data_IF_498124031358
#
_entry.id   IF_498124031358
#
_cell.length_a   1.000
_cell.length_b   1.000
_cell.length_c   1.000
_cell.angle_alpha   90.00
_cell.angle_beta   90.00
_cell.angle_gamma   90.00
#
_symmetry.space_group_name_H-M   'P 1'
#
loop_
_entity.id
_entity.type
_entity.pdbx_description
1 polymer ?
#
# COMPACT_ATOMS: atom_id res chain seq x y z
N UNK A 1 -38.79 -38.72 1.06
CA UNK A 1 -38.02 -38.72 -0.73
C UNK A 1 -39.45 -37.67 -0.70
N UNK A 2 -39.76 -36.78 -0.14
CA UNK A 2 -40.89 -35.66 -0.63
C UNK A 2 -40.50 -34.64 0.11
N UNK A 3 -39.85 -34.00 0.48
CA UNK A 3 -39.40 -32.99 0.78
C UNK A 3 -38.53 -31.34 -0.04
N UNK A 4 -38.46 -32.08 -1.05
CA UNK A 4 -37.36 -31.19 -2.30
C UNK A 4 -38.24 -30.67 -3.43
N UNK A 5 -39.37 -30.72 -3.52
CA UNK A 5 -39.93 -30.47 -4.86
C UNK A 5 -40.87 -29.21 -4.93
N UNK A 6 -40.99 -28.46 -3.63
CA UNK A 6 -41.55 -27.13 -3.82
C UNK A 6 -41.24 -25.79 -3.79
N UNK A 7 -39.82 -25.32 -3.98
CA UNK A 7 -39.33 -24.48 -3.44
C UNK A 7 -38.74 -23.84 -4.91
N UNK A 8 -39.41 -24.28 -6.26
CA UNK A 8 -38.87 -23.87 -7.38
C UNK A 8 -40.23 -23.25 -8.29
N UNK A 9 -41.36 -23.02 -7.51
CA UNK A 9 -42.22 -23.06 -8.51
C UNK A 9 -43.11 -21.82 -8.24
N UNK A 10 -42.40 -20.72 -7.33
CA UNK A 10 -43.09 -19.39 -7.02
C UNK A 10 -41.85 -18.32 -7.41
N UNK A 11 -41.25 -18.63 -8.49
CA UNK A 11 -40.31 -17.12 -8.85
C UNK A 11 -41.05 -17.21 -10.79
N UNK A 12 -41.98 -18.35 -11.07
CA UNK A 12 -42.36 -18.17 -12.73
C UNK A 12 -43.40 -17.31 -13.45
N UNK A 13 -43.81 -16.26 -12.17
CA UNK A 13 -44.81 -15.82 -12.80
C UNK A 13 -44.48 -13.54 -12.05
N UNK A 14 -43.54 -13.60 -12.29
CA UNK A 14 -43.33 -11.72 -11.98
C UNK A 14 -42.52 -11.59 -13.43
N UNK A 15 -43.76 -10.52 -13.56
CA UNK A 15 -44.24 -9.69 -15.00
C UNK A 15 -42.86 -9.30 -14.95
N UNK A 16 -41.83 -8.98 -16.42
CA UNK A 16 -40.92 -8.44 -16.38
C UNK A 16 -40.83 -7.33 -16.58
N UNK A 17 -40.50 -5.93 -15.49
CA UNK A 17 -40.68 -4.91 -16.71
C UNK A 17 -39.55 -4.87 -17.20
N UNK A 18 -39.90 -4.21 -18.83
CA UNK A 18 -39.20 -3.80 -19.49
C UNK A 18 -38.24 -2.89 -18.74
N UNK A 19 -37.09 -3.36 -18.42
CA UNK A 19 -35.52 -2.41 -17.87
C UNK A 19 -35.11 -2.13 -20.08
N UNK A 20 -36.45 -1.08 -19.99
CA UNK A 20 -35.33 -0.23 -20.82
C UNK A 20 -33.76 0.06 -20.58
N UNK A 21 -33.07 -0.74 -21.22
CA UNK A 21 -31.35 -0.53 -21.18
C UNK A 21 -31.22 0.85 -21.94
N UNK A 22 -31.24 1.70 -20.36
CA UNK A 22 -30.45 2.83 -20.33
C UNK A 22 -28.81 2.06 -20.69
N UNK A 23 -28.30 1.59 -21.36
CA UNK A 23 -26.78 1.40 -21.57
C UNK A 23 -26.56 2.98 -21.83
N UNK A 24 -26.23 3.54 -20.20
CA UNK A 24 -25.34 4.81 -20.34
C UNK A 24 -24.38 4.11 -20.55
N UNK A 25 -23.26 4.02 -21.29
CA UNK A 25 -21.96 3.63 -21.53
C UNK A 25 -21.30 4.76 -20.10
N UNK A 26 -21.34 4.17 -19.28
CA UNK A 26 -20.51 4.35 -17.88
C UNK A 26 -19.18 4.60 -18.34
N UNK A 27 -18.58 6.12 -18.89
CA UNK A 27 -17.94 6.48 -19.37
C UNK A 27 -16.40 5.96 -18.13
N UNK A 28 -15.98 5.34 -18.42
CA UNK A 28 -14.96 4.67 -17.33
C UNK A 28 -13.41 5.53 -17.20
N UNK A 29 -13.80 6.08 -16.03
CA UNK A 29 -13.12 7.72 -15.39
C UNK A 29 -11.48 6.77 -14.71
N UNK A 30 -10.73 6.41 -15.41
CA UNK A 30 -9.33 5.60 -15.20
C UNK A 30 -8.99 6.45 -13.91
N UNK A 31 -9.84 6.95 -13.07
CA UNK A 31 -9.28 7.69 -11.85
C UNK A 31 -8.08 7.32 -11.11
N UNK A 32 -8.21 5.99 -11.09
CA UNK A 32 -6.75 5.49 -10.24
C UNK A 32 -5.59 5.87 -11.52
N UNK A 33 -5.63 5.69 -12.44
CA UNK A 33 -4.33 6.26 -13.33
C UNK A 33 -3.56 7.66 -13.11
N UNK A 34 -5.06 8.51 -13.20
CA UNK A 34 -5.05 10.24 -12.42
C UNK A 34 -4.66 10.20 -11.57
N UNK A 35 -4.48 9.54 -10.21
CA UNK A 35 -4.38 9.56 -8.94
C UNK A 35 -2.67 9.15 -8.96
N UNK A 36 -2.12 8.78 -9.42
CA UNK A 36 -1.00 8.24 -9.99
C UNK A 36 0.12 8.88 -10.46
N UNK A 37 -0.64 9.33 -12.08
CA UNK A 37 0.28 10.41 -12.44
C UNK A 37 0.47 11.43 -11.55
N UNK A 38 -0.80 11.87 -10.81
CA UNK A 38 -0.64 13.18 -9.94
C UNK A 38 0.17 12.95 -9.00
N UNK A 39 0.41 11.60 -8.24
CA UNK A 39 1.42 11.55 -7.32
C UNK A 39 2.60 11.56 -7.72
N UNK A 40 2.78 11.15 -8.50
CA UNK A 40 4.15 11.19 -9.89
C UNK A 40 5.00 12.63 -9.89
N UNK A 41 3.79 13.85 -10.60
CA UNK A 41 4.12 14.39 -10.86
C UNK A 41 4.92 15.73 -10.37
N UNK A 42 5.05 16.14 -8.81
CA UNK A 42 5.51 16.33 -8.25
C UNK A 42 7.21 15.94 -7.55
N UNK A 43 7.26 14.94 -7.48
CA UNK A 43 8.59 13.98 -7.27
C UNK A 43 9.25 14.15 -8.61
N UNK A 44 8.87 13.95 -9.71
CA UNK A 44 9.25 14.21 -10.93
C UNK A 44 10.06 15.38 -11.37
N UNK A 45 9.06 16.20 -11.25
CA UNK A 45 9.47 17.90 -11.20
C UNK A 45 10.72 18.31 -10.06
N UNK A 46 10.48 17.64 -9.66
CA UNK A 46 11.74 18.14 -8.32
C UNK A 46 13.04 17.40 -8.37
N UNK A 47 12.80 16.36 -9.02
CA UNK A 47 13.68 14.69 -9.17
C UNK A 47 14.96 15.90 -9.99
N UNK A 48 14.78 16.60 -10.85
CA UNK A 48 15.80 17.67 -11.98
C UNK A 48 15.97 18.53 -10.63
N UNK A 49 15.88 18.79 -9.55
CA UNK A 49 16.96 19.94 -8.30
C UNK A 49 17.84 19.22 -7.76
N UNK A 50 17.42 17.51 -7.82
CA UNK A 50 17.96 16.31 -6.72
C UNK A 50 19.29 15.35 -7.39
N UNK A 51 19.96 16.15 -7.79
CA UNK A 51 20.85 15.09 -9.06
C UNK A 51 21.34 14.33 -8.67
N UNK A 52 21.69 14.03 -7.16
CA UNK A 52 21.88 12.89 -6.24
C UNK A 52 21.02 11.89 -6.46
N UNK A 53 19.70 11.72 -6.31
CA UNK A 53 18.55 11.37 -6.72
C UNK A 53 18.57 10.61 -7.75
N UNK A 54 18.92 11.04 -8.84
CA UNK A 54 19.18 10.83 -10.23
C UNK A 54 20.17 9.77 -10.69
N UNK A 55 21.38 9.79 -10.01
CA UNK A 55 22.39 9.12 -10.13
C UNK A 55 22.24 7.76 -9.40
N UNK A 56 20.76 7.37 -8.91
CA UNK A 56 21.21 6.12 -8.16
C UNK A 56 19.87 5.79 -8.20
N UNK A 57 19.27 5.68 -9.67
CA UNK A 57 18.01 5.30 -10.08
C UNK A 57 18.43 4.00 -10.53
N UNK A 58 18.98 3.03 -10.63
CA UNK A 58 19.99 1.86 -11.01
C UNK A 58 19.40 0.82 -9.72
N UNK A 59 19.71 1.71 -8.51
CA UNK A 59 19.76 1.14 -6.87
C UNK A 59 18.47 1.03 -6.43
N UNK A 60 17.77 2.63 -6.82
CA UNK A 60 16.08 2.32 -6.70
C UNK A 60 15.02 1.39 -7.51
N UNK A 61 15.90 1.36 -8.38
CA UNK A 61 14.82 0.39 -9.61
C UNK A 61 14.89 -1.41 -8.87
N UNK A 62 16.15 -1.37 -8.95
CA UNK A 62 16.44 -2.83 -8.19
C UNK A 62 15.94 -3.03 -7.25
N UNK A 63 15.83 -2.08 -6.11
CA UNK A 63 15.29 -2.52 -4.56
C UNK A 63 13.79 -2.02 -4.65
N UNK A 64 13.43 -1.59 -5.38
CA UNK A 64 11.49 -1.32 -5.66
C UNK A 64 11.36 -2.50 -6.32
N UNK A 65 11.90 -2.96 -7.52
CA UNK A 65 11.35 -4.59 -8.02
C UNK A 65 11.40 -5.57 -7.45
N UNK A 66 12.67 -5.66 -6.19
CA UNK A 66 12.44 -6.87 -5.16
C UNK A 66 11.39 -6.93 -4.30
N UNK A 67 11.32 -5.17 -3.97
CA UNK A 67 10.12 -5.74 -2.84
C UNK A 67 8.98 -5.49 -3.71
N UNK A 68 8.37 -5.24 -4.64
CA UNK A 68 7.28 -5.28 -5.83
C UNK A 68 7.05 -6.57 -5.90
N UNK A 69 8.10 -7.44 -5.94
CA UNK A 69 7.71 -8.78 -6.50
C UNK A 69 7.20 -9.55 -5.16
N UNK A 70 7.61 -9.03 -4.25
CA UNK A 70 7.11 -9.94 -2.79
C UNK A 70 5.70 -9.25 -2.29
N UNK A 71 5.20 -7.93 -2.65
CA UNK A 71 4.05 -7.58 -2.50
C UNK A 71 3.23 -7.20 -3.28
N UNK A 72 3.52 -7.56 -4.74
CA UNK A 72 2.61 -8.39 -5.55
C UNK A 72 2.02 -9.96 -5.70
N UNK A 73 3.11 -10.52 -5.25
CA UNK A 73 2.58 -12.01 -5.10
C UNK A 73 1.47 -12.31 -3.86
N UNK A 74 1.75 -10.96 -2.78
CA UNK A 74 0.72 -10.89 -1.61
C UNK A 74 -0.57 -10.37 -2.19
N UNK A 75 -0.57 -9.53 -2.96
CA UNK A 75 -1.42 -8.57 -3.31
C UNK A 75 -2.50 -9.66 -4.18
N UNK A 76 -1.82 -10.08 -5.46
CA UNK A 76 -2.54 -11.36 -6.23
C UNK A 76 -3.11 -12.47 -5.34
N UNK A 77 -2.41 -13.00 -4.25
CA UNK A 77 -3.04 -13.91 -3.42
C UNK A 77 -4.42 -13.57 -2.68
N UNK A 78 -4.24 -12.22 -2.17
CA UNK A 78 -5.35 -11.69 -1.33
C UNK A 78 -6.30 -10.94 -1.76
N UNK A 79 -6.43 -10.31 -3.60
CA UNK A 79 -7.38 -10.66 -4.60
C UNK A 79 -8.09 -11.89 -4.63
N UNK A 80 -7.23 -12.68 -5.09
CA UNK A 80 -7.81 -13.78 -5.62
C UNK A 80 -8.46 -14.40 -4.74
N UNK A 81 -8.32 -14.42 -3.23
CA UNK A 81 -9.32 -14.82 -2.08
C UNK A 81 -10.49 -14.00 -1.61
N UNK A 82 -10.38 -12.36 -2.04
CA UNK A 82 -11.29 -11.97 -2.16
C UNK A 82 -11.26 -11.59 -0.76
N UNK A 83 -9.87 -10.94 -0.13
CA UNK A 83 -9.53 -10.06 1.09
C UNK A 83 -9.92 -8.56 0.90
N UNK A 84 -9.38 -8.04 -0.54
CA UNK A 84 -9.17 -7.38 -1.29
C UNK A 84 -10.10 -7.20 -2.81
N UNK A 85 -10.06 -6.00 -3.33
CA UNK A 85 -10.08 -6.24 -4.45
C UNK A 85 -10.33 -4.65 -5.21
N UNK A 86 -11.02 -4.58 -6.45
CA UNK A 86 -10.86 -3.50 -7.36
C UNK A 86 -12.03 -3.18 -7.93
N UNK A 87 -12.32 -1.77 -8.32
CA UNK A 87 -13.61 -1.55 -8.50
C UNK A 87 -13.34 -0.87 -10.47
N UNK A 88 -13.54 -2.17 -11.58
CA UNK A 88 -13.14 -1.91 -12.77
C UNK A 88 -13.86 -0.61 -13.33
N UNK A 89 -14.91 0.25 -12.81
CA UNK A 89 -15.09 1.47 -13.50
C UNK A 89 -14.41 2.82 -13.23
N UNK A 90 -13.12 2.43 -12.14
CA UNK A 90 -12.30 3.70 -12.02
C UNK A 90 -11.11 3.35 -12.84
N UNK A 91 -10.93 2.09 -13.10
CA UNK A 91 -9.48 1.53 -13.90
C UNK A 91 -9.44 1.40 -15.72
N UNK A 92 -8.57 1.43 -15.81
CA UNK A 92 -8.22 1.08 -17.30
C UNK A 92 -9.24 0.31 -18.17
N UNK A 93 -8.97 -0.91 -17.60
CA UNK A 93 -10.01 -2.41 -17.77
C UNK A 93 -9.30 -3.16 -18.30
N UNK A 94 -7.77 -2.74 -18.30
CA UNK A 94 -6.41 -4.02 -18.14
C UNK A 94 -6.28 -4.24 -16.89
N UNK A 95 -6.44 -5.63 -17.19
CA UNK A 95 -5.98 -6.71 -15.49
C UNK A 95 -5.11 -7.66 -15.97
N UNK A 96 -4.04 -7.70 -14.57
CA UNK A 96 -3.25 -8.94 -14.35
C UNK A 96 -3.35 -9.63 -13.36
N UNK A 97 -3.50 -11.03 -13.30
CA UNK A 97 -4.23 -11.53 -12.08
C UNK A 97 -4.76 -11.12 -10.95
N UNK A 98 -5.92 -10.84 -12.02
CA UNK A 98 -6.83 -10.18 -11.38
C UNK A 98 -6.75 -8.67 -10.41
N UNK A 99 -5.51 -8.01 -11.32
CA UNK A 99 -5.07 -6.60 -10.34
C UNK A 99 -5.11 -5.60 -11.63
N UNK A 100 -5.76 -4.48 -11.76
CA UNK A 100 -5.70 -3.19 -12.55
C UNK A 100 -4.17 -3.51 -12.66
N UNK A 101 -4.07 -2.99 -14.24
CA UNK A 101 -2.74 -2.29 -14.27
C UNK A 101 -1.94 -1.54 -13.46
N UNK A 102 -3.32 -0.46 -12.83
CA UNK A 102 -2.45 0.84 -11.95
C UNK A 102 -2.22 -0.13 -10.69
N UNK A 103 -2.60 -1.10 -10.38
CA UNK A 103 -1.75 -1.78 -9.03
C UNK A 103 -0.43 -2.06 -9.04
N UNK A 104 -0.31 -2.60 -10.08
CA UNK A 104 1.18 -2.44 -10.79
C UNK A 104 2.21 -1.60 -10.81
N UNK A 105 1.40 -0.29 -11.21
CA UNK A 105 2.14 1.26 -11.35
C UNK A 105 2.40 0.95 -10.09
N UNK A 106 0.99 1.04 -9.13
CA UNK A 106 1.32 1.55 -7.90
C UNK A 106 2.51 1.43 -7.22
N UNK A 107 3.23 -0.28 -7.26
CA UNK A 107 4.15 -0.78 -6.48
C UNK A 107 5.81 -0.14 -7.01
N UNK A 108 5.13 0.91 -7.91
CA UNK A 108 6.69 1.75 -8.19
C UNK A 108 6.33 2.91 -8.20
N UNK A 109 5.07 3.78 -8.44
CA UNK A 109 5.05 5.06 -8.36
C UNK A 109 5.37 5.14 -6.86
N UNK A 110 4.07 4.91 -5.96
CA UNK A 110 4.37 5.47 -4.64
C UNK A 110 5.53 5.33 -4.03
N UNK A 111 6.16 4.07 -3.87
CA UNK A 111 7.91 4.01 -3.48
C UNK A 111 8.80 5.14 -4.00
N UNK A 112 8.58 5.51 -5.45
CA UNK A 112 9.05 6.16 -6.17
C UNK A 112 9.05 7.63 -5.08
N UNK A 113 7.79 7.94 -5.14
CA UNK A 113 7.48 9.11 -4.30
C UNK A 113 7.89 9.39 -2.91
N UNK A 114 7.68 8.11 -2.25
CA UNK A 114 8.06 7.95 -0.89
C UNK A 114 9.59 8.22 -0.47
N UNK A 115 10.32 7.19 -1.13
CA UNK A 115 11.59 7.47 -1.16
C UNK A 115 12.30 9.05 -1.42
N UNK A 116 11.68 9.39 -2.44
CA UNK A 116 12.07 11.13 -2.94
C UNK A 116 11.78 11.62 -2.04
N UNK A 117 10.42 11.61 -1.40
CA UNK A 117 10.47 12.23 0.32
C UNK A 117 11.69 12.11 0.98
N UNK A 118 11.95 11.04 1.30
CA UNK A 118 12.94 10.49 2.57
C UNK A 118 14.40 11.40 2.02
N UNK A 119 14.68 11.34 0.87
CA UNK A 119 15.98 11.36 0.42
C UNK A 119 15.97 13.51 -0.10
N UNK A 120 14.96 13.90 0.00
CA UNK A 120 14.66 15.56 -0.23
C UNK A 120 14.69 15.58 1.52
N UNK A 121 13.96 14.91 2.22
CA UNK A 121 13.80 15.65 3.89
C UNK A 121 15.48 15.29 4.48
N UNK A 122 16.20 14.28 4.11
CA UNK A 122 17.59 14.00 4.55
C UNK A 122 18.56 15.24 3.74
N UNK A 123 18.34 15.60 2.55
CA UNK A 123 19.18 16.80 1.63
C UNK A 123 18.77 17.95 2.69
N UNK A 124 17.21 18.25 2.58
CA UNK A 124 17.22 19.71 3.22
C UNK A 124 16.88 20.20 4.74
N UNK A 125 17.37 18.78 5.47
CA UNK A 125 17.22 18.88 7.29
C UNK A 125 18.34 17.64 7.20
N UNK A 126 19.60 17.34 7.62
CA UNK A 126 20.36 16.92 7.64
C UNK A 126 20.07 16.43 8.93
N UNK A 127 19.80 16.95 9.83
CA UNK A 127 20.18 16.59 11.50
C UNK A 127 18.56 16.51 11.49
N UNK A 128 17.71 16.29 10.86
CA UNK A 128 15.99 15.58 11.28
C UNK A 128 16.34 14.65 11.21
N UNK A 129 16.33 13.68 12.74
CA UNK A 129 16.10 12.11 12.96
C UNK A 129 15.67 12.14 14.34
N UNK A 130 15.30 11.11 14.80
CA UNK A 130 15.25 10.56 16.31
C UNK A 130 16.51 10.52 17.08
N UNK A 131 16.80 10.12 18.13
CA UNK A 131 17.74 9.75 19.32
C UNK A 131 17.26 8.22 19.23
N UNK A 132 18.52 7.33 19.27
CA UNK A 132 18.84 6.03 19.27
C UNK A 132 17.56 5.45 19.76
N UNK A 133 18.34 6.15 21.85
CA UNK A 133 17.39 5.63 22.74
C UNK A 133 15.68 5.69 22.25
N UNK A 134 15.48 6.68 21.71
CA UNK A 134 13.70 6.79 21.79
C UNK A 134 13.50 5.89 20.28
N UNK A 135 14.17 5.82 19.36
CA UNK A 135 14.05 5.04 18.07
C UNK A 135 14.08 3.76 18.47
N UNK A 136 14.32 3.08 19.68
CA UNK A 136 14.47 1.66 19.84
C UNK A 136 13.52 1.96 20.47
N UNK A 137 13.04 2.33 21.52
CA UNK A 137 11.99 2.47 22.90
C UNK A 137 10.38 2.06 21.44
N UNK A 138 10.65 3.10 20.55
CA UNK A 138 9.22 3.29 19.76
C UNK A 138 9.26 2.00 19.08
N UNK A 139 10.14 1.39 18.43
CA UNK A 139 10.15 0.27 17.71
C UNK A 139 9.83 -0.84 18.41
N UNK A 140 10.21 -1.03 19.72
CA UNK A 140 10.20 -1.85 20.80
C UNK A 140 8.64 -2.01 21.47
N UNK A 141 8.05 -0.68 21.39
CA UNK A 141 6.52 -0.71 21.66
C UNK A 141 5.66 -1.06 20.38
N UNK A 142 5.68 -0.28 19.35
CA UNK A 142 5.74 -1.05 18.26
C UNK A 142 5.44 -2.47 18.01
N UNK A 143 6.90 -2.75 17.93
CA UNK A 143 6.58 -4.58 17.96
C UNK A 143 6.10 -5.51 19.24
N UNK A 144 5.96 -4.99 20.14
CA UNK A 144 5.07 -5.20 20.98
C UNK A 144 3.66 -5.03 20.90
N UNK A 145 3.17 -4.50 20.66
CA UNK A 145 1.90 -3.69 20.07
C UNK A 145 1.10 -4.78 18.95
N UNK A 146 2.13 -4.33 17.92
CA UNK A 146 2.22 -5.77 16.85
C UNK A 146 2.18 -7.59 17.36
N UNK A 147 3.28 -7.92 18.11
CA UNK A 147 2.87 -9.45 18.65
C UNK A 147 1.70 -9.48 18.91
N UNK A 148 0.94 -8.41 19.80
CA UNK A 148 -0.19 -8.75 20.85
C UNK A 148 -1.40 -8.65 19.37
N UNK A 149 -1.63 -8.02 18.60
CA UNK A 149 -2.66 -7.89 17.46
C UNK A 149 -2.50 -8.86 16.57
N UNK A 150 -1.35 -9.74 16.10
CA UNK A 150 -1.17 -10.82 15.79
C UNK A 150 -1.71 -11.84 15.98
N UNK A 151 -0.90 -12.21 17.70
CA UNK A 151 -1.48 -13.31 18.62
C UNK A 151 -3.60 -13.24 18.86
N UNK A 152 -3.87 -12.17 18.91
CA UNK A 152 -5.58 -11.72 19.37
C UNK A 152 -6.38 -12.03 18.27
N UNK A 153 -5.84 -11.52 16.73
CA UNK A 153 -6.43 -11.61 15.54
C UNK A 153 -5.75 -12.46 14.34
N UNK A 154 -4.81 -13.71 14.83
CA UNK A 154 -4.33 -14.44 13.94
C UNK A 154 -5.24 -15.00 12.66
N UNK A 155 -6.35 -14.82 13.10
CA UNK A 155 -7.54 -15.71 12.26
C UNK A 155 -8.09 -14.52 10.64
N UNK A 156 -7.79 -12.95 11.39
CA UNK A 156 -8.16 -12.31 9.97
C UNK A 156 -6.70 -11.89 9.27
N UNK A 157 -7.14 -12.48 7.77
CA UNK A 157 -5.84 -13.01 7.26
C UNK A 157 -4.67 -11.16 6.60
N UNK A 158 -5.64 -10.45 6.54
CA UNK A 158 -5.34 -9.28 6.59
C UNK A 158 -4.05 -8.80 7.81
N UNK A 159 -4.74 -8.61 8.61
CA UNK A 159 -4.35 -8.28 10.44
C UNK A 159 -2.78 -9.26 10.23
N UNK A 160 -3.21 -10.28 10.03
CA UNK A 160 -1.73 -10.99 10.51
C UNK A 160 -1.04 -11.10 9.47
N UNK A 161 -1.16 -10.92 8.24
CA UNK A 161 -0.03 -10.78 7.29
C UNK A 161 1.24 -9.82 7.40
N UNK A 162 -0.01 -8.42 7.51
CA UNK A 162 0.50 -7.08 8.07
C UNK A 162 1.58 -7.22 9.21
N UNK A 163 0.79 -7.88 9.99
CA UNK A 163 1.71 -7.56 11.58
C UNK A 163 2.95 -8.09 11.34
N UNK A 164 2.76 -9.27 10.53
CA UNK A 164 3.90 -10.06 10.28
C UNK A 164 4.86 -9.54 9.89
N UNK A 165 4.40 -8.95 8.70
CA UNK A 165 5.87 -8.06 7.99
C UNK A 165 6.16 -6.90 8.93
N UNK A 166 5.24 -6.44 9.07
CA UNK A 166 5.97 -4.93 10.26
C UNK A 166 7.00 -5.67 11.46
N UNK A 167 6.59 -6.61 12.19
CA UNK A 167 7.57 -7.19 12.97
C UNK A 167 8.60 -7.59 12.44
N UNK A 168 8.40 -8.28 11.44
CA UNK A 168 9.32 -8.25 10.58
C UNK A 168 11.15 -7.25 10.41
N UNK A 169 10.23 -6.29 9.66
CA UNK A 169 10.38 -4.93 8.96
C UNK A 169 11.43 -4.44 10.11
N UNK A 170 10.64 -3.64 11.64
CA UNK A 170 11.44 -3.01 12.39
C UNK A 170 12.07 -4.13 12.82
N UNK A 171 11.77 -5.47 13.22
CA UNK A 171 13.05 -6.03 14.10
C UNK A 171 14.62 -5.87 12.50
N UNK A 172 14.47 -5.95 12.27
CA UNK A 172 15.38 -5.74 10.80
C UNK A 172 15.97 -4.69 10.68
N UNK A 173 15.31 -3.55 11.08
CA UNK A 173 15.17 -1.82 11.05
C UNK A 173 15.84 -1.88 12.60
N UNK A 174 15.52 -2.06 13.25
CA UNK A 174 16.43 -2.38 14.92
C UNK A 174 17.66 -2.74 14.72
N UNK A 175 17.61 -4.04 14.19
CA UNK A 175 19.08 -5.31 13.85
C UNK A 175 20.26 -4.72 13.45
N UNK A 176 20.05 -3.94 12.50
CA UNK A 176 20.91 -4.29 11.27
C UNK A 176 20.73 -2.51 10.73
N UNK A 177 19.37 -1.96 10.41
CA UNK A 177 19.50 -0.35 10.11
C UNK A 177 18.66 0.89 10.99
N UNK A 178 19.27 0.75 12.40
CA UNK A 178 19.14 1.73 13.01
C UNK A 178 19.08 2.78 12.61
N UNK A 179 20.13 3.37 12.35
CA UNK A 179 20.16 4.92 11.90
C UNK A 179 19.82 4.97 10.51
N UNK A 180 19.34 4.49 9.97
CA UNK A 180 18.39 4.23 9.11
C UNK A 180 17.12 4.77 9.40
N UNK A 181 16.41 4.07 10.44
CA UNK A 181 14.97 3.89 11.61
C UNK A 181 14.96 5.06 11.82
N UNK A 182 15.92 5.46 12.65
CA UNK A 182 15.98 6.77 13.33
C UNK A 182 15.29 8.14 12.20
N UNK A 183 15.89 8.20 11.02
CA UNK A 183 15.68 8.93 9.76
C UNK A 183 14.11 8.67 9.27
N UNK A 184 13.91 7.85 8.87
CA UNK A 184 12.94 6.33 8.23
C UNK A 184 11.20 7.38 9.36
N UNK A 185 11.57 6.96 10.43
CA UNK A 185 10.04 7.21 11.56
C UNK A 185 9.79 8.28 11.30
N UNK A 186 10.68 9.56 11.24
CA UNK A 186 10.50 11.03 10.30
C UNK A 186 9.64 11.41 9.31
N UNK A 187 10.70 10.88 8.62
CA UNK A 187 10.52 11.20 6.67
C UNK A 187 8.94 9.90 6.94
N UNK A 188 8.63 8.88 7.86
CA UNK A 188 7.25 8.14 7.48
C UNK A 188 6.28 9.00 7.81
N UNK A 189 6.49 9.67 8.82
CA UNK A 189 5.43 11.11 9.12
C UNK A 189 4.89 11.91 8.40
N UNK A 190 5.86 12.32 7.26
CA UNK A 190 5.47 13.26 6.53
C UNK A 190 5.20 12.16 5.09
N UNK A 191 5.27 11.22 5.24
CA UNK A 191 4.66 10.39 3.87
C UNK A 191 3.19 10.04 4.11
N UNK A 192 2.63 10.02 5.24
CA UNK A 192 1.54 9.76 5.91
C UNK A 192 0.38 10.84 4.83
N UNK A 193 1.30 12.28 4.96
CA UNK A 193 0.33 13.61 4.54
C UNK A 193 -0.26 12.56 2.91
N UNK A 194 0.72 12.62 1.89
CA UNK A 194 0.08 12.33 0.61
C UNK A 194 -0.62 10.68 0.74
N UNK A 195 0.08 9.45 1.64
CA UNK A 195 -0.53 8.32 2.18
C UNK A 195 -2.12 9.09 1.81
N UNK A 196 -2.20 9.32 2.90
CA UNK A 196 -3.92 9.53 3.45
C UNK A 196 -4.63 10.05 2.15
N UNK A 197 -3.73 11.23 1.40
CA UNK A 197 -4.63 11.80 0.32
C UNK A 197 -4.89 10.58 -0.56
N UNK A 198 -3.97 10.21 -0.94
CA UNK A 198 -4.08 9.02 -2.30
C UNK A 198 -4.91 7.57 -1.86
N UNK A 199 -4.65 7.14 -0.79
CA UNK A 199 -5.93 6.09 0.11
C UNK A 199 -7.15 6.27 0.13
N UNK A 200 -6.94 7.67 0.67
CA UNK A 200 -8.52 8.28 0.95
C UNK A 200 -9.46 8.19 -0.54
N UNK A 201 -8.70 8.69 -1.13
CA UNK A 201 -9.52 8.42 -2.66
C UNK A 201 -9.41 7.56 -3.15
N UNK A 202 -8.49 6.17 -3.46
CA UNK A 202 -8.47 4.96 -3.68
C UNK A 202 -9.57 4.59 -2.67
N UNK A 203 -9.70 4.36 -1.62
CA UNK A 203 -11.37 3.51 -0.47
C UNK A 203 -12.02 4.61 -0.48
N UNK A 204 -12.66 5.49 -1.40
CA UNK A 204 -13.89 6.13 -1.29
C UNK A 204 -13.92 7.30 -1.18
N UNK A 205 -13.12 8.50 -0.96
CA UNK A 205 -13.60 9.85 -0.59
C UNK A 205 -14.30 10.64 -1.27
N UNK A 206 -13.74 10.06 -2.61
CA UNK A 206 -14.40 11.35 -3.37
C UNK A 206 -15.41 10.34 -4.35
N UNK A 207 -15.79 8.89 -4.19
CA UNK A 207 -16.17 8.06 -5.11
C UNK A 207 -17.30 7.71 -4.61
N UNK A 208 -18.67 7.15 -5.26
CA UNK A 208 -19.65 6.87 -4.96
C UNK A 208 -19.56 4.82 -4.35
N UNK A 209 -17.91 4.91 -4.62
CA UNK A 209 -17.93 3.35 -4.47
C UNK A 209 -16.51 3.54 -4.46
N UNK A 210 -16.05 2.89 -3.54
CA UNK A 210 -14.27 2.69 -3.13
C UNK A 210 -13.75 2.12 -4.75
N UNK A 211 -12.45 2.32 -5.20
CA UNK A 211 -11.50 2.11 -6.24
C UNK A 211 -10.90 0.71 -5.55
N UNK A 212 -10.51 0.75 -4.81
CA UNK A 212 -9.99 -0.44 -3.74
C UNK A 212 -11.03 -0.72 -2.71
N UNK A 213 -11.81 -1.91 -2.36
CA UNK A 213 -12.58 -2.13 -1.41
C UNK A 213 -11.63 -3.34 -0.44
N UNK A 214 -12.32 -3.28 0.64
CA UNK A 214 -11.73 -4.75 1.81
C UNK A 214 -13.02 -5.03 2.41
N UNK A 215 -12.43 -6.41 2.58
CA UNK A 215 -13.33 -7.52 3.44
C UNK A 215 -12.97 -7.11 4.62
N UNK A 216 -13.81 -6.52 5.41
CA UNK A 216 -13.69 -6.36 7.03
C UNK A 216 -13.93 -7.49 7.74
N UNK A 217 -14.14 -8.59 7.16
CA UNK A 217 -13.97 -9.65 7.96
C UNK A 217 -12.80 -10.53 8.18
N UNK A 218 -11.71 -10.16 7.30
CA UNK A 218 -10.27 -10.57 6.86
C UNK A 218 -9.22 -9.49 7.40
N UNK A 219 -9.71 -7.94 8.05
CA UNK A 219 -9.36 -7.01 8.77
C UNK A 219 -9.51 -6.59 10.11
N UNK A 220 -9.25 -5.81 10.92
CA UNK A 220 -9.63 -5.16 12.30
C UNK A 220 -11.24 -4.84 12.06
N UNK A 221 -11.55 -4.33 10.35
CA UNK A 221 -12.50 -3.16 10.60
C UNK A 221 -12.25 -1.89 11.21
N UNK A 222 -11.63 -1.59 11.50
CA UNK A 222 -10.81 0.18 12.14
C UNK A 222 -10.38 0.47 10.92
N UNK A 223 -10.80 1.91 10.79
CA UNK A 223 -10.46 2.52 9.77
C UNK A 223 -10.38 4.10 10.05
N UNK A 224 -9.22 4.31 9.21
CA UNK A 224 -8.86 5.87 9.57
C UNK A 224 -10.04 6.63 8.40
N UNK A 225 -10.69 6.97 8.45
CA UNK A 225 -11.71 7.27 7.27
C UNK A 225 -12.40 6.59 6.58
N UNK A 226 -11.56 6.39 5.36
CA UNK A 226 -12.00 5.18 4.54
C UNK A 226 -10.83 3.73 4.66
N UNK A 227 -9.71 4.50 5.33
CA UNK A 227 -8.37 3.59 4.98
C UNK A 227 -8.69 2.62 5.85
N UNK A 228 -8.54 1.63 6.17
CA UNK A 228 -7.78 0.32 6.85
C UNK A 228 -6.86 0.55 7.61
N UNK A 229 -6.55 0.57 9.24
CA UNK A 229 -5.72 0.90 10.18
C UNK A 229 -4.41 0.45 9.40
N UNK A 230 -4.34 -0.89 9.06
CA UNK A 230 -3.48 -1.85 8.67
C UNK A 230 -2.63 -1.54 7.70
N UNK A 231 -3.18 -0.64 6.74
CA UNK A 231 -2.57 0.21 5.15
C UNK A 231 -1.51 1.10 5.71
N UNK A 232 -1.07 1.20 7.44
CA UNK A 232 -0.72 2.02 7.88
C UNK A 232 1.17 1.66 8.11
N UNK A 233 0.30 -0.19 8.30
CA UNK A 233 1.75 -1.21 8.67
C UNK A 233 1.76 -1.79 6.98
N UNK A 234 1.37 -1.77 6.46
CA UNK A 234 1.46 -2.23 5.14
C UNK A 234 2.15 -1.65 4.22
N UNK A 235 1.99 0.11 4.13
CA UNK A 235 2.75 0.74 4.02
C UNK A 235 4.31 1.25 4.50
N UNK A 236 4.35 1.31 5.95
CA UNK A 236 5.45 1.22 6.50
C UNK A 236 6.33 0.22 6.05
N UNK A 237 5.90 -1.05 5.72
CA UNK A 237 6.21 -2.46 5.71
C UNK A 237 7.42 -2.56 3.95
N UNK A 238 6.74 -1.99 3.21
CA UNK A 238 6.88 -1.78 1.61
C UNK A 238 7.78 -0.51 1.68
N UNK A 239 7.45 0.53 2.36
CA UNK A 239 8.55 1.76 1.94
C UNK A 239 10.03 1.30 2.84
N UNK A 240 10.02 1.14 4.28
CA UNK A 240 11.04 0.87 5.11
C UNK A 240 11.98 -0.40 4.11
N UNK A 241 11.11 -1.11 3.80
CA UNK A 241 11.77 -2.83 3.51
C UNK A 241 12.42 -2.21 1.98
N UNK A 242 11.65 -1.31 1.04
CA UNK A 242 13.01 -0.86 0.09
C UNK A 242 13.80 -0.02 0.40
N UNK A 243 13.55 0.71 1.39
CA UNK A 243 15.01 1.85 1.48
C UNK A 243 16.43 1.08 2.39
N UNK A 244 16.00 -0.21 3.11
CA UNK A 244 17.00 -1.22 3.60
C UNK A 244 17.45 -1.62 2.55
N UNK A 245 16.82 -2.27 1.34
CA UNK A 245 17.14 -2.99 0.04
C UNK A 245 18.36 -1.86 -0.55
N UNK A 246 17.54 -0.26 -0.84
CA UNK A 246 18.58 0.76 -1.51
C UNK A 246 19.64 0.53 -0.44
N UNK A 247 19.82 0.89 0.54
CA UNK A 247 20.91 1.03 1.51
C UNK A 247 21.82 -0.17 1.20
N UNK A 248 21.17 -0.96 1.19
CA UNK A 248 22.21 -2.64 1.10
C UNK A 248 22.99 -2.70 -0.40
N UNK A 249 22.49 -2.28 -1.49
CA UNK A 249 22.69 -2.18 -2.58
C UNK A 249 24.20 -0.70 -2.83
N UNK A 250 24.04 -0.48 -1.90
CA UNK A 250 25.13 0.92 -2.06
C UNK A 250 26.45 0.33 -1.95
N UNK A 251 27.49 0.87 -2.82
CA UNK A 251 28.45 0.18 -2.74
C UNK A 251 29.26 0.63 -0.97
N UNK A 252 30.21 -0.39 -0.65
CA UNK A 252 30.84 -0.01 0.57
C UNK A 252 31.68 0.85 0.52
N UNK A 253 31.30 2.38 0.49
CA UNK A 253 32.59 3.03 0.50
C UNK A 253 33.24 2.69 1.07
N UNK A 254 35.00 2.58 0.37
CA UNK A 254 36.14 2.19 1.29
C UNK A 254 36.59 3.66 2.22
N UNK A 255 36.19 3.19 3.61
CA UNK A 255 36.65 3.67 4.65
C UNK A 255 38.44 3.89 4.34
N UNK A 256 38.52 5.13 3.79
CA UNK A 256 40.08 5.30 3.69
C UNK A 256 40.09 6.65 5.09
#
# INVERSE_FOLDING_TARGET
QTFRKRRWRVFRNAERPEKILHYTATVMTPLYLYVLIASVSVPLLFTVFFMDFIKRWSHFLISTSIVAVVFLIWDALFTMAGIWGFNEDYCLGLSILMMPIEEWLFFFVIPFCSLFTHFALKHSAPNFFLGENITRKIAYLLIAGTCLLLCTHFSKAYTAVDALFLIVTLTLGVVFYLKLLQRFFLSFLIILIPFFIVNGILTGWITDSPIVWYNDLENLGIRLTTIPVEDIGYAFSMLFGNLMIFEFLKPKQDVK
#
